data_IF_970466396547
#
_entry.id   IF_970466396547
#
_cell.length_a   1.000
_cell.length_b   1.000
_cell.length_c   1.000
_cell.angle_alpha   90.00
_cell.angle_beta   90.00
_cell.angle_gamma   90.00
#
_symmetry.space_group_name_H-M   'P 1'
#
loop_
_entity.id
_entity.type
_entity.pdbx_description
1 polymer ?
#
# COMPACT_ATOMS: atom_id res chain seq x y z
N UNK A 1 14.49 27.62 -20.65
CA UNK A 1 13.72 26.84 -21.34
C UNK A 1 12.21 26.58 -20.33
N UNK A 2 11.41 27.68 -20.98
CA UNK A 2 10.57 28.29 -19.99
C UNK A 2 9.01 28.13 -20.62
N UNK A 3 8.86 26.59 -21.23
CA UNK A 3 7.92 26.53 -21.98
C UNK A 3 6.26 26.31 -21.22
N UNK A 4 6.23 26.80 -20.02
CA UNK A 4 5.18 26.44 -19.20
C UNK A 4 4.50 27.88 -18.57
N UNK A 5 5.58 29.18 -18.27
CA UNK A 5 5.42 30.07 -18.11
C UNK A 5 3.67 30.83 -18.03
N UNK A 6 3.34 30.54 -19.09
CA UNK A 6 1.93 30.83 -20.11
C UNK A 6 0.61 30.14 -19.76
N UNK A 7 1.37 29.28 -18.85
CA UNK A 7 -0.04 27.76 -18.86
C UNK A 7 -0.27 27.62 -17.15
N UNK A 8 0.73 28.00 -16.44
CA UNK A 8 0.98 27.21 -15.32
C UNK A 8 0.44 27.76 -13.90
N UNK A 9 -0.16 28.83 -14.28
CA UNK A 9 -1.09 29.52 -13.24
C UNK A 9 -2.75 30.03 -13.97
N UNK A 10 -2.97 29.18 -14.95
CA UNK A 10 -4.38 28.92 -15.21
C UNK A 10 -4.88 28.09 -14.11
N UNK A 11 -6.34 28.61 -14.21
CA UNK A 11 -7.11 27.80 -13.47
C UNK A 11 -7.91 26.54 -13.83
N UNK A 12 -7.54 25.46 -12.90
CA UNK A 12 -7.74 24.46 -13.05
C UNK A 12 -8.68 23.86 -13.45
N UNK A 13 -9.34 23.14 -14.61
CA UNK A 13 -11.04 23.15 -15.00
C UNK A 13 -11.14 21.85 -13.54
N UNK A 14 -12.41 22.79 -13.30
CA UNK A 14 -13.62 21.36 -12.76
C UNK A 14 -14.80 20.86 -14.12
N UNK A 15 -14.91 20.18 -13.85
CA UNK A 15 -16.41 19.36 -14.69
C UNK A 15 -17.45 19.57 -13.78
N UNK A 16 -18.64 20.94 -14.62
CA UNK A 16 -19.31 21.17 -13.35
C UNK A 16 -20.67 19.48 -13.76
N UNK A 17 -20.32 18.64 -14.18
CA UNK A 17 -20.83 17.41 -14.51
C UNK A 17 -20.82 16.02 -13.84
N UNK A 18 -19.30 16.14 -13.68
CA UNK A 18 -18.64 15.03 -13.41
C UNK A 18 -17.80 15.89 -12.19
N UNK A 19 -18.67 15.58 -11.08
CA UNK A 19 -17.37 16.33 -9.69
C UNK A 19 -16.36 15.44 -9.28
N UNK A 20 -15.48 15.88 -8.64
CA UNK A 20 -14.05 15.33 -8.19
C UNK A 20 -14.35 14.38 -7.25
N UNK A 21 -13.67 13.34 -7.21
CA UNK A 21 -13.80 12.18 -5.57
C UNK A 21 -13.02 12.82 -5.20
N UNK A 22 -14.20 12.63 -3.60
CA UNK A 22 -13.21 13.11 -2.48
C UNK A 22 -12.05 12.15 -2.19
N UNK A 23 -10.85 12.91 -0.97
CA UNK A 23 -9.48 12.13 -0.89
C UNK A 23 -10.30 10.65 -0.25
N UNK A 24 -11.43 10.84 0.76
CA UNK A 24 -11.56 9.46 1.44
C UNK A 24 -12.21 8.71 0.11
N UNK A 25 -12.99 8.90 -0.68
CA UNK A 25 -13.22 8.32 -1.76
C UNK A 25 -12.43 7.56 -2.43
N UNK A 26 -11.35 8.43 -2.86
CA UNK A 26 -9.84 8.10 -3.62
C UNK A 26 -8.77 7.03 -2.92
N UNK A 27 -8.92 7.12 -1.46
CA UNK A 27 -8.43 5.92 -0.59
C UNK A 27 -8.88 4.59 -0.69
N UNK A 28 -10.51 4.80 -0.37
CA UNK A 28 -11.38 3.49 -0.74
C UNK A 28 -11.31 2.72 -1.80
N UNK A 29 -10.91 3.52 -3.04
CA UNK A 29 -10.58 2.17 -4.12
C UNK A 29 -9.04 1.36 -4.01
N UNK A 30 -8.66 1.91 -2.96
CA UNK A 30 -7.50 0.86 -2.46
C UNK A 30 -7.36 -0.04 -1.37
N UNK A 31 -9.06 0.34 -0.51
CA UNK A 31 -9.16 -0.51 0.55
C UNK A 31 -9.29 -1.90 0.24
N UNK A 32 -9.34 -2.82 -0.65
CA UNK A 32 -9.40 -4.03 -0.79
C UNK A 32 -7.82 -4.64 -0.42
N UNK A 33 -6.72 -3.82 -0.74
CA UNK A 33 -5.75 -4.15 0.11
C UNK A 33 -5.26 -4.05 1.51
N UNK A 34 -6.10 -3.26 2.41
CA UNK A 34 -6.60 -3.10 3.67
C UNK A 34 -6.48 -4.30 3.92
N UNK A 35 -6.87 -5.62 4.03
CA UNK A 35 -6.47 -6.70 4.63
C UNK A 35 -4.71 -6.83 5.03
N UNK A 36 -4.16 -6.88 3.99
CA UNK A 36 -2.59 -6.32 4.06
C UNK A 36 -1.84 -5.57 5.48
N UNK A 37 -2.99 -4.84 6.15
CA UNK A 37 -2.57 -3.55 7.07
C UNK A 37 -2.21 -4.49 8.13
N UNK A 38 -3.50 -5.57 8.26
CA UNK A 38 -3.09 -6.48 9.65
C UNK A 38 -2.32 -7.50 9.22
N UNK A 39 -1.74 -7.30 7.63
CA UNK A 39 -0.31 -8.72 7.27
C UNK A 39 0.85 -8.80 8.25
N UNK A 40 0.99 -7.42 8.54
CA UNK A 40 2.29 -6.88 9.40
C UNK A 40 1.59 -7.65 10.88
N UNK A 41 0.32 -7.42 11.74
CA UNK A 41 0.32 -7.88 12.96
C UNK A 41 0.00 -9.54 12.98
N UNK A 42 -0.05 -9.87 11.96
CA UNK A 42 0.06 -11.51 11.81
C UNK A 42 1.49 -12.26 11.42
N UNK A 43 2.59 -11.29 10.65
CA UNK A 43 3.59 -11.28 10.74
C UNK A 43 4.67 -11.12 12.06
N UNK A 44 4.30 -10.13 12.72
CA UNK A 44 4.75 -10.17 14.34
C UNK A 44 4.01 -11.02 14.93
N UNK A 45 2.88 -11.10 15.43
CA UNK A 45 2.36 -12.73 16.27
C UNK A 45 2.54 -13.95 15.46
N UNK A 46 3.56 -14.17 13.98
CA UNK A 46 3.74 -15.56 14.15
C UNK A 46 5.50 -15.63 13.70
N UNK A 47 6.27 -14.41 14.03
CA UNK A 47 7.37 -14.69 13.73
C UNK A 47 8.41 -13.77 14.84
N UNK A 48 7.71 -12.72 15.75
CA UNK A 48 7.90 -11.85 16.43
C UNK A 48 8.87 -11.04 16.05
N UNK A 49 9.11 -10.55 14.68
CA UNK A 49 9.67 -9.59 14.11
C UNK A 49 8.80 -8.39 14.07
N UNK A 50 8.87 -7.49 15.43
CA UNK A 50 8.51 -6.27 15.38
C UNK A 50 8.61 -5.52 13.85
N UNK A 51 7.28 -4.87 13.68
CA UNK A 51 7.47 -3.55 12.45
C UNK A 51 8.61 -3.35 10.99
N UNK A 52 9.77 -4.51 11.57
CA UNK A 52 10.65 -3.84 10.24
C UNK A 52 10.55 -5.11 9.43
N UNK A 53 10.68 -4.26 7.72
CA UNK A 53 10.40 -4.98 6.74
C UNK A 53 11.46 -5.67 6.51
N UNK A 54 12.47 -5.21 7.02
CA UNK A 54 14.02 -6.05 6.77
C UNK A 54 13.93 -7.40 7.33
N UNK A 55 13.12 -7.86 8.51
CA UNK A 55 13.30 -8.77 9.75
C UNK A 55 13.17 -9.57 8.82
N UNK A 56 11.33 -9.47 8.18
CA UNK A 56 10.94 -11.09 7.06
C UNK A 56 11.72 -11.07 6.26
N UNK A 57 12.18 -9.98 5.51
CA UNK A 57 13.18 -10.48 4.25
C UNK A 57 14.52 -11.30 4.90
N UNK A 58 14.77 -11.17 5.96
CA UNK A 58 16.00 -12.28 6.25
C UNK A 58 15.06 -13.40 6.65
N UNK A 59 14.31 -13.68 7.36
CA UNK A 59 13.60 -15.03 7.30
C UNK A 59 13.13 -16.13 6.19
N UNK A 60 12.69 -15.05 5.01
CA UNK A 60 12.14 -15.83 3.85
C UNK A 60 13.89 -15.97 3.06
N UNK A 61 15.14 -14.98 3.06
CA UNK A 61 16.12 -15.55 3.05
C UNK A 61 16.96 -16.91 3.56
N UNK A 62 16.35 -17.16 4.56
CA UNK A 62 16.67 -18.60 5.37
C UNK A 62 16.08 -19.68 4.85
N UNK A 63 15.26 -19.60 4.00
CA UNK A 63 14.41 -20.56 4.12
C UNK A 63 13.19 -21.16 5.19
N UNK A 64 13.00 -19.82 6.04
CA UNK A 64 12.07 -20.13 7.22
C UNK A 64 11.24 -19.07 6.86
N UNK A 65 9.72 -19.71 5.91
CA UNK A 65 8.55 -19.26 5.32
C UNK A 65 7.77 -19.26 6.60
N UNK A 66 7.36 -18.39 7.30
CA UNK A 66 5.74 -18.66 8.49
C UNK A 66 4.72 -19.05 8.04
N UNK A 67 4.65 -18.65 6.77
CA UNK A 67 2.84 -18.79 6.02
C UNK A 67 3.15 -20.04 5.08
N UNK A 68 3.88 -20.77 5.22
CA UNK A 68 3.76 -22.22 4.60
C UNK A 68 3.92 -23.25 5.55
N UNK A 69 2.35 -23.84 5.05
CA UNK A 69 1.65 -24.97 6.15
C UNK A 69 2.83 -25.92 4.93
N UNK A 70 3.45 -27.21 6.48
CA UNK A 70 3.70 -28.02 6.59
C UNK A 70 2.63 -29.15 5.82
N UNK A 71 2.24 -29.33 4.78
CA UNK A 71 1.42 -30.41 3.75
C UNK A 71 1.91 -31.43 4.46
N UNK A 72 1.10 -32.57 5.67
CA UNK A 72 1.37 -33.40 6.30
C UNK A 72 0.83 -33.61 7.28
N UNK A 73 -1.03 -33.52 7.50
CA UNK A 73 -1.70 -34.90 8.02
C UNK A 73 -2.89 -34.85 7.42
#
# INVERSE_FOLDING_TARGET
>A
MDNYEDIIDHEHHVSQVRPQMTLHDRAAQFAPFAALTGFYDLIDEKTGAADDPASYLNLLKKGENPFENTEGA
#
